data_IF_933348253540
#
_entry.id   IF_933348253540
#
_cell.length_a   1.000
_cell.length_b   1.000
_cell.length_c   1.000
_cell.angle_alpha   90.00
_cell.angle_beta   90.00
_cell.angle_gamma   90.00
#
_symmetry.space_group_name_H-M   'P 1'
#
loop_
_entity.id
_entity.type
_entity.pdbx_description
1 polymer ?
#
# COMPACT_ATOMS: atom_id res chain seq x y z
N UNK A 1 -42.79 12.08 20.69
CA UNK A 1 -41.84 12.84 21.54
C UNK A 1 -40.51 11.63 21.04
N UNK A 2 -39.91 12.72 20.05
CA UNK A 2 -38.44 11.80 19.55
C UNK A 2 -37.04 12.17 20.76
N UNK A 3 -36.83 10.68 21.08
CA UNK A 3 -35.26 10.88 21.58
C UNK A 3 -34.35 11.36 20.84
N UNK A 4 -34.01 12.35 20.16
CA UNK A 4 -32.85 12.96 19.81
C UNK A 4 -31.27 12.42 21.05
N UNK A 5 -31.63 11.48 20.90
CA UNK A 5 -29.97 11.26 21.80
C UNK A 5 -29.00 11.43 21.30
N UNK A 6 -27.85 12.82 21.52
CA UNK A 6 -27.24 13.29 21.56
C UNK A 6 -25.62 12.30 21.47
N UNK A 7 -25.49 11.04 20.50
CA UNK A 7 -24.42 10.59 20.46
C UNK A 7 -23.24 11.24 20.68
N UNK A 8 -22.50 11.66 21.73
CA UNK A 8 -21.63 12.61 22.23
C UNK A 8 -20.26 11.56 21.26
N UNK A 9 -19.12 12.06 20.23
CA UNK A 9 -18.13 11.74 20.25
C UNK A 9 -17.13 11.45 21.43
N UNK A 10 -17.20 9.85 21.67
CA UNK A 10 -16.25 9.43 22.22
C UNK A 10 -14.41 9.51 22.04
N UNK A 11 -14.02 9.99 22.95
CA UNK A 11 -12.31 9.91 22.10
C UNK A 11 -11.71 8.60 21.67
N UNK A 12 -10.71 9.39 21.79
CA UNK A 12 -9.66 7.77 21.39
C UNK A 12 -9.65 7.00 22.30
N UNK A 13 -10.26 5.80 22.09
CA UNK A 13 -9.91 4.50 23.29
C UNK A 13 -9.11 3.65 22.93
N UNK A 14 -8.13 3.39 23.64
CA UNK A 14 -7.25 2.14 23.84
C UNK A 14 -7.73 1.30 23.56
N UNK A 15 -7.15 0.58 22.24
CA UNK A 15 -7.26 -1.00 22.20
C UNK A 15 -6.03 -1.93 21.89
N UNK A 16 -6.21 -3.02 22.21
CA UNK A 16 -5.38 -4.39 22.24
C UNK A 16 -5.28 -4.07 21.06
N UNK A 17 -3.53 -4.68 20.61
CA UNK A 17 -3.33 -5.16 19.27
C UNK A 17 -3.40 -6.47 18.93
N UNK A 18 -4.88 -6.92 18.83
CA UNK A 18 -5.37 -8.04 18.02
C UNK A 18 -6.37 -8.36 16.95
N UNK A 19 -6.45 -9.28 15.99
CA UNK A 19 -6.99 -8.76 15.23
C UNK A 19 -8.36 -8.74 15.16
N UNK A 20 -9.47 -7.50 14.21
CA UNK A 20 -10.41 -7.17 14.69
C UNK A 20 -11.33 -8.22 14.39
N UNK A 21 -12.42 -8.66 14.75
CA UNK A 21 -13.54 -9.81 14.53
C UNK A 21 -14.34 -9.19 13.75
N UNK A 22 -15.03 -8.13 14.25
CA UNK A 22 -16.45 -7.27 13.26
C UNK A 22 -15.66 -7.07 12.04
N UNK A 23 -15.79 -7.13 10.88
CA UNK A 23 -15.36 -7.07 9.43
C UNK A 23 -15.56 -5.82 9.08
N UNK A 24 -16.83 -4.97 9.58
CA UNK A 24 -17.23 -3.44 8.98
C UNK A 24 -16.10 -2.70 9.92
N UNK A 25 -16.14 -3.00 10.79
CA UNK A 25 -15.06 -2.34 11.97
C UNK A 25 -13.96 -2.26 11.51
N UNK A 26 -13.44 -3.49 11.37
CA UNK A 26 -12.03 -3.94 10.64
C UNK A 26 -11.99 -3.07 9.80
N UNK A 27 -12.54 -2.64 8.58
CA UNK A 27 -12.31 -2.23 6.99
C UNK A 27 -12.38 -0.51 6.93
N UNK A 28 -13.03 -0.31 8.16
CA UNK A 28 -13.09 1.22 8.70
C UNK A 28 -11.55 1.65 9.73
N UNK A 29 -11.88 0.38 10.24
CA UNK A 29 -10.07 0.92 11.20
C UNK A 29 -8.91 0.82 10.46
N UNK A 30 -9.08 -0.14 9.27
CA UNK A 30 -7.79 -0.44 8.42
C UNK A 30 -7.80 1.03 7.34
N UNK A 31 -8.92 1.41 6.89
CA UNK A 31 -9.14 2.82 5.74
C UNK A 31 -8.18 3.93 6.89
N UNK A 32 -8.67 4.14 8.41
CA UNK A 32 -8.30 5.06 8.84
C UNK A 32 -6.62 5.02 9.15
N UNK A 33 -6.48 3.93 9.51
CA UNK A 33 -4.96 3.36 9.97
C UNK A 33 -4.10 3.14 8.86
N UNK A 34 -4.00 2.73 7.85
CA UNK A 34 -3.65 3.15 6.50
C UNK A 34 -3.34 4.68 6.26
N UNK A 35 -4.24 5.13 6.01
CA UNK A 35 -3.92 6.65 5.91
C UNK A 35 -3.24 7.71 6.80
N UNK A 36 -3.52 7.13 8.75
CA UNK A 36 -2.50 7.64 8.94
C UNK A 36 -1.02 7.14 9.10
N UNK A 37 -1.14 6.01 8.68
CA UNK A 37 0.38 5.50 7.87
C UNK A 37 1.01 5.76 7.16
N UNK A 38 0.60 6.03 6.20
CA UNK A 38 1.14 6.72 4.95
C UNK A 38 0.99 8.45 5.05
N UNK A 39 0.38 8.92 5.66
CA UNK A 39 0.73 10.41 6.48
C UNK A 39 2.42 10.75 6.80
N UNK A 40 2.88 9.11 7.90
CA UNK A 40 3.58 9.21 8.87
C UNK A 40 4.92 9.15 7.61
N UNK A 41 4.51 7.86 6.72
CA UNK A 41 5.39 7.73 5.46
C UNK A 41 6.15 8.92 4.53
N UNK A 42 5.24 10.01 4.69
CA UNK A 42 5.07 10.90 3.44
C UNK A 42 5.83 11.63 4.91
N UNK A 43 5.59 12.04 5.70
CA UNK A 43 6.57 12.95 6.82
C UNK A 43 8.16 12.48 6.88
N UNK A 44 7.57 11.34 7.25
CA UNK A 44 9.42 11.01 6.68
C UNK A 44 10.57 11.10 5.59
N UNK A 45 9.33 10.89 4.84
CA UNK A 45 10.51 10.50 3.59
C UNK A 45 10.79 12.31 2.75
N UNK A 46 9.75 13.20 3.55
CA UNK A 46 9.98 14.81 3.24
C UNK A 46 11.00 15.02 4.20
N UNK A 47 11.43 14.86 4.88
CA UNK A 47 11.74 15.26 6.54
C UNK A 47 13.39 14.61 6.23
N UNK A 48 13.74 13.34 5.64
CA UNK A 48 15.03 12.81 5.68
C UNK A 48 15.25 12.62 4.83
N UNK A 49 14.67 13.07 3.22
CA UNK A 49 14.96 13.14 2.45
C UNK A 49 15.45 11.39 1.23
N UNK A 50 14.24 10.44 2.23
CA UNK A 50 14.36 9.20 1.88
C UNK A 50 13.18 9.28 0.70
N UNK A 51 13.42 7.60 0.30
CA UNK A 51 12.34 6.97 -0.94
C UNK A 51 11.40 6.29 0.23
N UNK A 52 10.14 6.47 0.70
CA UNK A 52 9.28 5.21 1.18
C UNK A 52 8.23 4.54 0.37
N UNK A 53 8.24 3.14 0.33
CA UNK A 53 6.90 3.05 -0.39
C UNK A 53 6.36 1.94 0.37
N UNK A 54 4.81 1.80 0.64
CA UNK A 54 4.14 0.85 1.38
C UNK A 54 3.43 0.06 0.06
N UNK A 55 2.99 -1.53 0.51
CA UNK A 55 2.25 -2.34 -0.16
C UNK A 55 0.88 -2.20 0.85
N UNK A 56 -0.17 -2.27 0.63
CA UNK A 56 -1.32 -3.00 1.25
C UNK A 56 -2.35 -4.00 0.25
N UNK A 57 -2.58 -5.13 1.08
CA UNK A 57 -3.46 -6.11 0.52
C UNK A 57 -4.58 -5.78 1.50
N UNK A 58 -6.03 -5.17 0.89
CA UNK A 58 -6.91 -5.16 2.09
C UNK A 58 -7.56 -6.14 2.30
N UNK A 59 -8.56 -6.50 3.18
CA UNK A 59 -9.61 -7.96 3.85
C UNK A 59 -10.39 -8.24 2.98
N UNK A 60 -10.61 -6.73 2.15
CA UNK A 60 -11.51 -6.94 0.70
C UNK A 60 -11.06 -7.73 -0.64
N UNK A 61 -9.70 -7.73 -0.64
CA UNK A 61 -9.37 -8.17 -1.78
C UNK A 61 -8.92 -6.66 -2.74
N UNK A 62 -8.48 -5.55 -2.05
CA UNK A 62 -8.07 -4.47 -3.10
C UNK A 62 -7.14 -4.88 -2.59
N UNK A 63 -6.09 -4.21 -3.50
CA UNK A 63 -4.55 -3.56 -3.72
C UNK A 63 -4.88 -2.68 -3.94
N UNK A 64 -3.65 -1.76 -3.02
CA UNK A 64 -3.40 -0.61 -2.99
C UNK A 64 -2.10 -0.26 -2.33
N UNK A 65 -1.55 1.13 -3.11
CA UNK A 65 0.11 1.20 -2.70
C UNK A 65 0.36 2.69 -2.35
N UNK A 66 1.17 3.11 -1.72
CA UNK A 66 1.71 4.35 -1.62
C UNK A 66 2.83 4.38 -2.20
N UNK A 67 3.83 5.41 -2.90
CA UNK A 67 5.02 5.86 -3.20
C UNK A 67 5.27 7.75 -3.09
N UNK A 68 6.41 7.96 -1.87
CA UNK A 68 6.68 9.27 -1.56
C UNK A 68 6.94 10.29 -2.39
N UNK A 69 7.89 9.94 -3.11
CA UNK A 69 8.85 10.13 -4.21
C UNK A 69 8.93 9.55 -5.70
N UNK A 70 10.03 8.67 -5.73
CA UNK A 70 10.08 7.55 -6.82
C UNK A 70 8.37 7.07 -6.94
N UNK A 71 8.56 6.04 -8.44
CA UNK A 71 7.57 5.31 -8.51
C UNK A 71 7.38 4.01 -7.60
N UNK A 72 6.74 3.44 -7.49
CA UNK A 72 6.52 2.40 -6.52
C UNK A 72 8.25 1.35 -7.15
N UNK A 73 7.52 0.99 -8.20
CA UNK A 73 8.29 0.25 -9.21
C UNK A 73 9.78 0.29 -8.91
N UNK A 74 10.42 1.30 -9.11
CA UNK A 74 11.81 2.45 -8.91
C UNK A 74 12.49 1.76 -7.51
N UNK A 75 11.37 1.74 -6.32
CA UNK A 75 11.84 1.78 -5.08
C UNK A 75 11.72 0.28 -5.02
N UNK A 76 10.99 -0.83 -5.74
CA UNK A 76 11.05 -2.24 -5.31
C UNK A 76 12.46 -2.92 -6.37
N UNK A 77 12.40 -2.32 -7.55
CA UNK A 77 13.87 -2.22 -8.37
C UNK A 77 14.89 -2.13 -7.43
N UNK A 78 14.92 -1.16 -6.55
CA UNK A 78 16.19 -0.61 -5.90
C UNK A 78 16.05 -1.98 -4.97
N UNK A 79 15.45 -2.55 -4.19
CA UNK A 79 14.96 -3.06 -3.31
C UNK A 79 15.63 -4.29 -3.61
N UNK A 80 15.45 -5.23 -4.62
CA UNK A 80 15.94 -6.16 -5.38
C UNK A 80 17.22 -6.72 -5.62
N UNK A 81 17.34 -5.53 -6.27
CA UNK A 81 18.69 -5.20 -6.74
C UNK A 81 20.11 -4.79 -5.75
N UNK A 82 19.47 -4.68 -4.27
CA UNK A 82 20.38 -4.62 -3.62
C UNK A 82 21.05 -5.92 -2.96
N UNK A 83 20.20 -6.60 -3.31
CA UNK A 83 21.03 -8.46 -2.89
C UNK A 83 22.09 -8.89 -4.01
N UNK A 84 22.20 -8.33 -5.25
CA UNK A 84 23.00 -8.30 -6.14
C UNK A 84 24.53 -8.03 -5.63
N UNK A 85 24.64 -6.71 -5.30
CA UNK A 85 25.87 -5.90 -5.54
C UNK A 85 26.66 -6.31 -4.15
N UNK A 86 26.27 -6.61 -3.01
CA UNK A 86 27.03 -6.57 -1.68
C UNK A 86 27.11 -7.67 -1.14
N UNK A 87 26.63 -8.75 -2.00
CA UNK A 87 27.03 -10.06 -0.93
C UNK A 87 26.42 -9.98 0.34
N UNK A 88 25.65 -9.11 0.54
CA UNK A 88 25.00 -8.91 2.00
C UNK A 88 23.52 -9.37 1.82
N UNK A 89 23.19 -10.74 1.95
CA UNK A 89 21.77 -11.48 2.14
C UNK A 89 20.63 -10.28 3.02
N UNK A 90 20.58 -9.59 2.26
CA UNK A 90 19.69 -8.02 3.08
C UNK A 90 18.28 -8.55 3.07
N UNK A 91 17.45 -8.36 4.11
CA UNK A 91 16.32 -8.44 4.63
C UNK A 91 15.55 -10.31 4.47
N UNK A 92 16.24 -11.21 3.65
CA UNK A 92 16.16 -12.59 3.38
C UNK A 92 16.60 -13.42 4.52
N UNK A 93 18.09 -12.35 5.03
CA UNK A 93 18.87 -13.11 6.72
C UNK A 93 18.03 -13.02 7.70
N UNK A 94 17.22 -11.95 7.67
CA UNK A 94 16.54 -11.50 9.04
C UNK A 94 15.46 -11.95 9.14
N UNK A 95 14.76 -12.25 8.31
CA UNK A 95 13.55 -13.73 8.53
C UNK A 95 13.93 -14.64 8.09
N UNK A 96 15.11 -15.25 7.78
CA UNK A 96 15.12 -16.52 7.73
C UNK A 96 16.13 -17.03 9.12
N UNK A 97 16.71 -16.46 9.96
CA UNK A 97 16.72 -16.70 11.12
C UNK A 97 16.04 -17.14 12.43
N UNK A 98 14.84 -16.83 12.33
CA UNK A 98 13.91 -17.08 13.15
C UNK A 98 13.42 -18.67 13.01
N UNK A 99 13.29 -19.31 12.21
CA UNK A 99 13.16 -20.75 12.27
C UNK A 99 14.14 -21.49 10.77
N UNK A 100 14.28 -22.43 11.20
CA UNK A 100 15.62 -23.14 10.37
C UNK A 100 14.91 -24.10 9.46
N UNK A 101 13.68 -23.99 8.63
CA UNK A 101 12.70 -24.61 7.93
C UNK A 101 12.47 -24.55 6.54
N UNK A 102 12.79 -22.35 6.66
CA UNK A 102 12.25 -22.06 5.40
C UNK A 102 13.20 -21.31 4.54
N UNK A 103 13.54 -22.71 3.59
CA UNK A 103 13.72 -22.08 2.24
C UNK A 103 12.83 -22.12 0.97
N UNK A 104 11.72 -22.48 1.55
CA UNK A 104 10.32 -21.83 0.84
C UNK A 104 9.90 -20.07 0.72
N UNK A 105 10.52 -19.63 1.86
CA UNK A 105 10.24 -18.12 2.04
C UNK A 105 10.78 -17.42 0.47
N UNK A 106 12.15 -17.66 -0.13
CA UNK A 106 12.63 -16.78 -0.55
C UNK A 106 11.68 -16.71 -1.89
N UNK A 107 11.09 -17.84 -2.26
CA UNK A 107 10.70 -18.13 -3.90
C UNK A 107 8.94 -17.54 -3.58
N UNK A 108 8.27 -17.44 -2.26
CA UNK A 108 6.91 -16.97 -1.80
C UNK A 108 7.14 -15.18 -1.81
N UNK A 109 8.00 -14.92 -1.69
CA UNK A 109 8.65 -13.49 -1.90
C UNK A 109 8.48 -12.95 -2.74
N UNK A 110 9.97 -13.80 -3.59
CA UNK A 110 9.57 -13.49 -5.03
C UNK A 110 8.39 -13.31 -5.81
N UNK A 111 7.73 -14.27 -5.31
CA UNK A 111 6.26 -14.45 -6.11
C UNK A 111 5.31 -13.84 -5.95
N UNK A 112 5.43 -13.05 -4.39
CA UNK A 112 4.52 -12.05 -4.20
C UNK A 112 4.68 -10.48 -4.94
N UNK A 113 5.85 -10.52 -4.88
CA UNK A 113 6.61 -9.39 -5.43
C UNK A 113 6.57 -9.26 -6.84
N UNK A 114 6.44 -10.17 -7.26
CA UNK A 114 6.12 -10.39 -9.28
C UNK A 114 4.74 -10.04 -9.16
N UNK A 115 3.75 -10.14 -8.43
CA UNK A 115 2.71 -10.31 -8.72
C UNK A 115 2.17 -8.77 -8.13
N UNK A 116 2.30 -8.41 -7.04
CA UNK A 116 2.28 -6.88 -6.52
C UNK A 116 2.84 -5.98 -7.94
N UNK A 117 3.68 -6.68 -8.40
CA UNK A 117 4.41 -5.27 -9.63
C UNK A 117 3.26 -5.45 -10.88
N UNK A 118 2.94 -6.48 -11.04
CA UNK A 118 1.54 -6.73 -12.32
C UNK A 118 0.22 -6.25 -11.64
N UNK A 119 0.11 -6.48 -10.56
CA UNK A 119 -0.95 -5.72 -9.52
C UNK A 119 -1.17 -4.29 -10.21
N UNK A 120 0.26 -3.58 -9.88
CA UNK A 120 0.35 -1.89 -10.15
C UNK A 120 0.50 -2.18 -11.49
N UNK A 121 0.88 -2.44 -12.15
CA UNK A 121 0.90 -1.80 -13.92
C UNK A 121 -0.34 -2.06 -14.27
N UNK A 122 -1.24 -3.26 -14.00
CA UNK A 122 -2.71 -2.85 -14.19
C UNK A 122 -3.47 -1.78 -13.64
N UNK A 123 -3.00 -1.47 -12.60
CA UNK A 123 -4.12 -0.10 -11.91
C UNK A 123 -3.43 0.94 -12.81
N UNK A 124 -2.55 0.91 -13.09
CA UNK A 124 -1.99 2.44 -13.58
C UNK A 124 -2.40 2.18 -15.28
N UNK A 125 -2.38 0.71 -15.77
CA UNK A 125 -2.53 0.89 -17.16
C UNK A 125 -4.11 1.23 -17.26
N UNK A 126 -4.91 0.49 -16.23
CA UNK A 126 -6.82 1.35 -16.05
C UNK A 126 -6.45 2.64 -16.22
N UNK A 127 -5.84 3.83 -15.00
CA UNK A 127 -5.99 4.86 -14.97
C UNK A 127 -5.72 5.81 -16.07
N UNK A 128 -4.81 5.20 -16.87
CA UNK A 128 -4.37 5.95 -17.62
C UNK A 128 -4.86 5.81 -19.09
N UNK A 129 -5.76 4.80 -19.36
CA UNK A 129 -7.00 4.32 -19.83
C UNK A 129 -8.22 5.28 -19.65
N UNK A 130 -8.15 5.34 -18.37
CA UNK A 130 -9.76 6.18 -18.24
C UNK A 130 -9.25 7.69 -18.16
N UNK A 131 -8.16 7.95 -17.75
CA UNK A 131 -7.21 9.38 -18.34
C UNK A 131 -7.49 9.98 -19.65
N UNK A 132 -6.90 9.11 -20.21
CA UNK A 132 -6.90 9.10 -21.91
C UNK A 132 -8.58 8.74 -22.63
N UNK A 133 -9.36 8.12 -22.30
CA UNK A 133 -10.45 8.44 -22.05
C UNK A 133 -11.10 9.58 -21.68
N UNK A 134 -11.59 10.11 -20.98
CA UNK A 134 -11.11 11.23 -20.12
C UNK A 134 -10.44 12.47 -21.02
N UNK A 135 -9.78 12.23 -21.17
CA UNK A 135 -9.03 13.53 -22.11
C UNK A 135 -9.37 13.35 -23.53
N UNK A 136 -9.59 12.40 -24.07
CA UNK A 136 -9.96 12.38 -25.54
C UNK A 136 -11.94 13.04 -25.32
N UNK A 137 -12.84 12.44 -24.67
CA UNK A 137 -14.05 12.54 -24.29
C UNK A 137 -14.47 14.17 -24.37
N UNK A 138 -13.27 15.36 -23.26
CA UNK A 138 -13.19 16.56 -23.37
C UNK A 138 -12.92 17.12 -24.63
N UNK A 139 -11.86 16.58 -25.58
CA UNK A 139 -11.17 17.06 -26.47
C UNK A 139 -12.19 17.03 -27.43
N UNK A 140 -12.79 15.68 -27.77
CA UNK A 140 -14.33 16.15 -28.55
C UNK A 140 -15.51 16.67 -27.83
N UNK A 141 -15.37 17.26 -26.86
CA UNK A 141 -16.93 18.12 -26.46
C UNK A 141 -16.20 19.57 -26.94
N UNK A 142 -14.67 19.99 -26.99
CA UNK A 142 -14.33 21.20 -27.45
C UNK A 142 -14.27 21.32 -29.11
N UNK A 143 -14.56 20.40 -29.95
CA UNK A 143 -14.22 20.10 -31.18
C UNK A 143 -15.50 20.49 -31.64
N UNK A 144 -16.69 20.48 -31.00
CA UNK A 144 -18.11 20.83 -31.58
C UNK A 144 -18.67 22.11 -30.93
N UNK A 145 -17.83 23.19 -30.74
CA UNK A 145 -18.21 24.55 -30.81
C UNK A 145 -17.59 25.19 -31.20
#
# INVERSE_FOLDING_TARGET
MGDDVNKRKTGRVKRQVVRIENDAKRQLTFSRRRNGLIKKAYELSVLCNIDVALVFHSPDGHFSHFSAKSRIEDVLYRFVSLGHDKGRYGLFDFIALENHEDFVYPFTIMQYMIRTIDEIRNEDDIALKTFRYLSLSLSLEFETY
#
